data_IF_243226891928
#
_entry.id   IF_243226891928
#
_cell.length_a   1.000
_cell.length_b   1.000
_cell.length_c   1.000
_cell.angle_alpha   90.00
_cell.angle_beta   90.00
_cell.angle_gamma   90.00
#
_symmetry.space_group_name_H-M   'P 1'
#
loop_
_entity.id
_entity.type
_entity.pdbx_description
1 polymer ?
#
# COMPACT_ATOMS: atom_id res chain seq x y z
N UNK A 1 -1.99 -4.47 26.05
CA UNK A 1 -0.56 -4.72 26.24
C UNK A 1 0.42 -5.55 25.52
N UNK A 2 1.18 -5.73 25.64
CA UNK A 2 2.49 -6.74 24.79
C UNK A 2 2.38 -7.76 25.81
N UNK A 3 2.47 -9.26 25.33
CA UNK A 3 2.52 -10.28 26.21
C UNK A 3 3.59 -11.34 25.51
N UNK A 4 4.58 -11.85 26.08
CA UNK A 4 5.47 -12.51 25.41
C UNK A 4 5.43 -14.13 25.72
N UNK A 5 5.13 -14.61 24.74
CA UNK A 5 4.24 -16.44 25.16
C UNK A 5 5.31 -17.16 24.11
N UNK A 6 6.04 -17.71 25.12
CA UNK A 6 6.94 -18.65 25.33
C UNK A 6 6.47 -19.94 24.92
N UNK A 7 6.39 -20.93 23.68
CA UNK A 7 5.94 -22.10 23.75
C UNK A 7 6.70 -22.92 23.77
N UNK A 8 7.01 -24.18 24.67
CA UNK A 8 7.82 -24.99 24.79
C UNK A 8 6.72 -26.44 24.44
N UNK A 9 7.67 -26.95 23.05
CA UNK A 9 6.96 -28.52 23.11
C UNK A 9 7.46 -29.60 24.00
N UNK A 10 6.59 -30.37 24.43
CA UNK A 10 6.73 -31.05 25.63
C UNK A 10 7.59 -32.40 24.68
N UNK A 11 7.48 -33.14 23.55
CA UNK A 11 8.32 -33.53 23.00
C UNK A 11 9.67 -33.48 22.62
N UNK A 12 9.93 -32.31 21.90
CA UNK A 12 10.99 -32.24 21.21
C UNK A 12 12.00 -30.58 22.10
N UNK A 13 11.11 -30.32 22.95
CA UNK A 13 12.25 -29.33 23.74
C UNK A 13 12.05 -27.80 23.03
N UNK A 14 11.61 -27.58 21.92
CA UNK A 14 11.77 -26.48 21.45
C UNK A 14 11.11 -25.58 21.39
N UNK A 15 11.47 -24.14 21.90
CA UNK A 15 11.15 -23.36 22.46
C UNK A 15 10.83 -21.83 20.99
N UNK A 16 9.24 -21.70 21.42
CA UNK A 16 8.91 -20.69 20.09
C UNK A 16 8.61 -19.89 20.91
N UNK A 17 9.07 -18.29 20.64
CA UNK A 17 8.97 -17.26 20.89
C UNK A 17 7.57 -16.41 20.34
N UNK A 18 6.48 -16.29 20.81
CA UNK A 18 5.47 -15.27 19.83
C UNK A 18 5.37 -13.97 21.02
N UNK A 19 4.86 -13.20 20.50
CA UNK A 19 4.35 -11.35 20.84
C UNK A 19 3.08 -11.61 20.35
N UNK A 20 2.19 -11.23 21.39
CA UNK A 20 0.94 -11.20 21.28
C UNK A 20 0.27 -9.83 21.80
N UNK A 21 -0.45 -8.40 21.16
CA UNK A 21 -0.78 -7.55 21.62
C UNK A 21 -2.41 -7.88 22.17
N UNK A 22 -2.11 -8.13 23.22
CA UNK A 22 -3.76 -8.38 24.26
C UNK A 22 -3.43 -7.92 25.81
N UNK A 23 -4.42 -7.58 26.36
CA UNK A 23 -4.63 -7.03 27.86
C UNK A 23 -4.78 -8.40 28.53
N UNK A 24 -5.56 -9.28 28.43
CA UNK A 24 -5.58 -10.67 29.42
C UNK A 24 -4.61 -11.43 28.60
N UNK A 25 -4.18 -12.68 30.00
CA UNK A 25 -3.01 -13.79 29.94
C UNK A 25 -4.04 -14.68 28.56
N UNK A 26 -5.07 -15.49 29.00
CA UNK A 26 -6.14 -15.95 28.38
C UNK A 26 -6.25 -15.87 27.02
N UNK A 27 -6.48 -14.72 26.42
CA UNK A 27 -6.34 -13.96 24.88
C UNK A 27 -5.10 -13.79 24.75
N UNK A 28 -3.85 -14.20 25.01
CA UNK A 28 -2.72 -14.32 25.13
C UNK A 28 -2.29 -16.13 24.48
N UNK A 29 -2.84 -16.88 25.01
CA UNK A 29 -3.20 -18.21 24.95
C UNK A 29 -3.62 -18.56 23.86
N UNK A 30 -4.91 -17.75 23.35
CA UNK A 30 -5.83 -18.04 22.41
C UNK A 30 -4.90 -17.65 21.33
N UNK A 31 -4.40 -16.30 21.03
CA UNK A 31 -3.51 -15.69 19.75
C UNK A 31 -2.08 -16.34 19.91
N UNK A 32 -1.87 -17.12 20.38
CA UNK A 32 -0.86 -18.22 20.10
C UNK A 32 -0.74 -19.85 19.08
N UNK A 33 -2.29 -20.18 19.54
CA UNK A 33 -3.43 -21.58 18.91
C UNK A 33 -2.24 -22.26 19.01
N UNK A 34 -2.32 -22.68 20.22
CA UNK A 34 -1.40 -23.73 21.16
C UNK A 34 -2.30 -25.22 20.86
N UNK A 35 -1.27 -26.15 20.83
CA UNK A 35 -1.52 -27.33 20.50
C UNK A 35 -1.70 -28.16 21.67
N UNK A 36 -2.12 -29.51 22.30
CA UNK A 36 -1.97 -30.14 23.41
C UNK A 36 -1.25 -30.91 24.07
N UNK A 37 0.03 -30.68 23.23
CA UNK A 37 1.52 -31.14 23.56
C UNK A 37 2.62 -29.65 23.95
N UNK A 38 1.82 -28.70 24.10
CA UNK A 38 3.01 -27.49 24.33
C UNK A 38 2.56 -26.81 25.71
N UNK A 39 3.96 -26.96 26.65
CA UNK A 39 3.25 -26.02 27.61
C UNK A 39 3.85 -24.39 27.18
N UNK A 40 2.88 -23.56 28.01
CA UNK A 40 3.49 -22.10 27.89
C UNK A 40 3.70 -21.45 29.34
N UNK A 41 4.88 -20.14 28.94
CA UNK A 41 4.97 -19.80 29.61
C UNK A 41 4.78 -17.95 29.11
N UNK A 42 3.86 -17.51 30.09
CA UNK A 42 3.74 -15.85 29.72
C UNK A 42 4.47 -14.50 30.54
N UNK A 43 5.05 -13.84 29.82
CA UNK A 43 5.78 -13.01 30.46
C UNK A 43 4.91 -11.63 30.36
N UNK A 44 5.27 -10.89 30.69
CA UNK A 44 4.53 -9.78 30.25
C UNK A 44 5.71 -8.67 29.79
N UNK A 45 5.59 -8.01 29.09
CA UNK A 45 6.75 -7.00 28.18
C UNK A 45 6.25 -5.82 29.00
N UNK A 46 6.09 -4.80 30.08
CA UNK A 46 6.08 -4.24 30.59
C UNK A 46 6.62 -2.65 29.92
N UNK A 47 6.00 -1.74 30.00
CA UNK A 47 6.43 -0.37 30.27
C UNK A 47 6.83 0.03 28.54
N UNK A 48 7.85 0.77 28.48
CA UNK A 48 8.75 1.17 27.33
C UNK A 48 9.22 0.01 26.27
N UNK A 49 9.95 -1.11 26.42
CA UNK A 49 10.27 -1.92 25.44
C UNK A 49 8.50 -2.51 24.89
N UNK A 50 7.54 -2.84 25.72
CA UNK A 50 6.37 -3.45 24.56
C UNK A 50 6.41 -2.50 24.10
N UNK A 51 6.18 -1.26 24.18
CA UNK A 51 5.85 -0.08 22.95
C UNK A 51 6.33 0.26 22.15
N UNK A 52 7.73 0.04 22.71
CA UNK A 52 8.92 -0.30 21.60
C UNK A 52 8.73 -1.15 20.40
N UNK A 53 8.30 -2.37 20.99
CA UNK A 53 8.09 -3.70 19.88
C UNK A 53 7.01 -3.56 19.64
N UNK A 54 6.16 -2.47 20.01
CA UNK A 54 4.59 -2.58 18.71
C UNK A 54 4.68 -1.55 18.18
N UNK A 55 6.03 -0.79 17.80
CA UNK A 55 6.12 0.33 17.14
C UNK A 55 7.23 -0.25 16.11
N UNK A 56 7.99 -1.05 16.64
CA UNK A 56 8.86 -1.39 15.58
C UNK A 56 8.73 -3.06 15.11
N UNK A 57 7.26 -3.49 15.41
CA UNK A 57 6.77 -4.70 15.10
C UNK A 57 5.72 -4.28 13.46
N UNK A 58 6.04 -5.33 12.49
CA UNK A 58 5.58 -4.90 11.59
C UNK A 58 3.84 -4.51 11.01
N UNK A 59 3.60 -3.22 10.58
CA UNK A 59 1.89 -3.22 10.45
C UNK A 59 1.60 -4.46 9.75
N UNK A 60 0.73 -5.18 9.77
CA UNK A 60 -0.35 -6.19 9.26
C UNK A 60 -0.57 -5.38 8.03
N UNK A 61 0.24 -6.53 7.04
CA UNK A 61 0.40 -6.14 5.51
C UNK A 61 -1.31 -6.55 4.75
N UNK A 62 -1.24 -6.43 3.87
CA UNK A 62 -2.55 -6.53 2.70
C UNK A 62 -2.21 -7.98 2.90
N UNK A 63 -0.99 -8.95 1.76
CA UNK A 63 -0.80 -10.42 2.39
C UNK A 63 -0.88 -11.03 3.30
N UNK A 64 -1.04 -10.45 4.92
CA UNK A 64 -1.50 -11.20 5.85
C UNK A 64 -3.07 -10.65 6.20
N UNK A 65 -3.74 -9.80 5.82
CA UNK A 65 -5.10 -9.86 4.91
C UNK A 65 -5.68 -10.55 4.43
N UNK A 66 -4.94 -10.54 3.58
CA UNK A 66 -5.76 -11.82 2.15
C UNK A 66 -4.98 -12.79 2.62
N UNK A 67 -4.31 -13.27 3.28
CA UNK A 67 -4.10 -14.74 4.02
C UNK A 67 -5.33 -15.32 4.99
N UNK A 68 -5.30 -14.53 6.19
CA UNK A 68 -6.29 -14.53 6.63
C UNK A 68 -8.02 -14.92 6.54
N UNK A 69 -8.40 -13.93 5.64
CA UNK A 69 -9.43 -14.17 4.63
C UNK A 69 -9.74 -15.12 3.84
N UNK A 70 -8.85 -14.96 3.02
CA UNK A 70 -8.46 -16.76 2.32
C UNK A 70 -8.82 -17.88 2.99
N UNK A 71 -8.31 -18.11 4.29
CA UNK A 71 -8.16 -19.13 5.05
C UNK A 71 -9.57 -19.17 6.10
N UNK A 72 -9.64 -18.15 6.54
CA UNK A 72 -11.38 -18.18 6.82
C UNK A 72 -12.47 -18.52 6.20
N UNK A 73 -12.14 -18.37 5.16
CA UNK A 73 -13.60 -18.26 4.19
C UNK A 73 -13.85 -19.62 3.58
N UNK A 74 -12.00 -20.68 3.26
CA UNK A 74 -11.72 -21.59 2.91
C UNK A 74 -12.18 -23.02 4.13
N UNK A 75 -12.33 -22.60 5.42
CA UNK A 75 -12.53 -23.58 6.16
C UNK A 75 -14.26 -23.18 6.67
N UNK A 76 -14.89 -22.05 6.57
CA UNK A 76 -16.53 -22.06 6.65
C UNK A 76 -17.03 -22.86 5.28
N UNK A 77 -16.45 -22.88 4.01
CA UNK A 77 -17.07 -23.44 2.75
C UNK A 77 -16.76 -24.89 3.25
N UNK A 78 -16.21 -25.14 4.36
CA UNK A 78 -15.94 -26.77 4.53
C UNK A 78 -16.60 -27.05 5.68
N UNK A 79 -17.73 -26.15 6.54
CA UNK A 79 -18.99 -26.03 7.38
C UNK A 79 -18.32 -25.76 8.60
N UNK A 80 -16.87 -25.41 8.65
CA UNK A 80 -16.27 -25.35 10.05
C UNK A 80 -16.33 -24.52 10.83
N UNK A 81 -16.86 -24.14 11.69
CA UNK A 81 -17.40 -22.99 12.66
C UNK A 81 -16.49 -21.71 12.85
N UNK A 82 -16.91 -20.82 13.33
CA UNK A 82 -16.68 -19.46 12.49
C UNK A 82 -14.93 -19.56 13.90
N UNK A 83 -15.47 -19.78 14.91
CA UNK A 83 -14.07 -19.92 16.44
C UNK A 83 -13.45 -21.06 15.70
N UNK A 84 -13.53 -21.99 15.28
CA UNK A 84 -12.43 -22.92 15.14
C UNK A 84 -11.52 -22.37 13.55
N UNK A 85 -12.24 -21.98 12.75
CA UNK A 85 -11.77 -21.37 11.41
C UNK A 85 -10.56 -20.09 11.93
N UNK A 86 -11.27 -19.19 12.95
CA UNK A 86 -9.90 -18.53 13.62
C UNK A 86 -8.53 -18.94 14.13
N UNK A 87 -8.92 -19.49 15.17
CA UNK A 87 -7.74 -19.97 15.74
C UNK A 87 -7.21 -20.98 14.77
N UNK A 88 -7.50 -21.58 13.62
CA UNK A 88 -6.30 -21.98 12.82
C UNK A 88 -5.88 -21.02 11.92
N UNK A 89 -6.11 -20.10 12.08
CA UNK A 89 -5.70 -18.56 11.45
C UNK A 89 -4.43 -18.12 12.02
N UNK A 90 -4.65 -17.78 13.44
CA UNK A 90 -3.74 -17.45 14.48
C UNK A 90 -2.56 -17.75 14.33
N UNK A 91 -2.35 -18.91 14.23
CA UNK A 91 -0.96 -19.60 12.99
C UNK A 91 0.07 -19.32 12.37
N UNK A 92 -0.95 -18.68 11.12
CA UNK A 92 -0.69 -18.46 9.63
C UNK A 92 -0.53 -16.61 9.77
N UNK A 93 -0.66 -15.79 10.80
CA UNK A 93 -0.12 -14.03 11.06
C UNK A 93 1.02 -14.26 11.58
N UNK A 94 1.94 -13.15 11.09
CA UNK A 94 3.22 -12.86 11.89
C UNK A 94 3.04 -12.03 12.76
N UNK A 95 2.18 -10.64 12.59
CA UNK A 95 1.99 -9.56 13.13
C UNK A 95 1.24 -10.20 14.60
N UNK A 96 1.87 -9.73 15.95
CA UNK A 96 1.33 -9.29 17.14
C UNK A 96 -0.14 -8.57 17.60
N UNK A 97 -0.54 -7.29 16.25
CA UNK A 97 -1.92 -6.97 16.57
C UNK A 97 -3.00 -7.91 16.17
N UNK A 98 -2.58 -8.61 15.08
CA UNK A 98 -3.01 -9.54 13.92
C UNK A 98 -3.67 -10.48 15.29
N UNK A 99 -2.46 -11.33 15.89
CA UNK A 99 -2.98 -12.14 16.99
C UNK A 99 -3.96 -11.75 17.70
N UNK A 100 -3.07 -10.28 18.83
CA UNK A 100 -4.56 -9.94 19.31
C UNK A 100 -5.53 -9.93 19.05
N UNK A 101 -6.01 -9.06 18.11
CA UNK A 101 -7.28 -8.96 17.39
C UNK A 101 -7.87 -10.29 16.80
N UNK A 102 -7.09 -11.54 16.75
CA UNK A 102 -8.27 -12.66 16.33
C UNK A 102 -8.56 -13.18 17.79
N UNK A 103 -7.69 -12.89 18.61
CA UNK A 103 -8.12 -13.58 19.89
C UNK A 103 -9.31 -13.46 20.53
N UNK A 104 -9.34 -11.57 20.41
CA UNK A 104 -10.40 -10.44 20.90
C UNK A 104 -11.58 -11.11 20.39
N UNK A 105 -11.76 -11.07 18.52
CA UNK A 105 -13.08 -11.88 18.28
C UNK A 105 -13.03 -12.68 18.23
N UNK A 106 -12.40 -14.23 18.61
CA UNK A 106 -12.70 -15.10 19.07
C UNK A 106 -13.90 -15.15 20.05
N UNK A 107 -13.14 -14.00 20.94
CA UNK A 107 -14.08 -14.30 22.60
C UNK A 107 -15.38 -13.50 22.46
N UNK A 108 -15.54 -12.34 21.47
CA UNK A 108 -16.30 -11.82 21.30
C UNK A 108 -17.55 -12.83 20.41
N UNK A 109 -17.25 -13.43 19.67
CA UNK A 109 -18.09 -14.52 18.69
C UNK A 109 -18.59 -15.77 19.63
N UNK A 110 -17.65 -16.13 20.59
CA UNK A 110 -17.83 -16.46 21.80
C UNK A 110 -19.24 -16.36 22.89
N UNK A 111 -18.68 -14.85 23.31
CA UNK A 111 -20.22 -14.11 23.65
C UNK A 111 -21.20 -14.37 22.73
N UNK A 112 -21.60 -14.43 21.44
CA UNK A 112 -22.69 -14.16 21.00
C UNK A 112 -22.41 -13.40 19.60
N UNK A 113 -21.67 -12.41 19.31
CA UNK A 113 -21.41 -11.31 18.38
C UNK A 113 -21.36 -11.88 17.35
N UNK A 114 -22.32 -11.14 16.12
CA UNK A 114 -21.71 -10.75 14.47
C UNK A 114 -20.28 -10.82 14.72
N UNK A 115 -19.75 -11.45 13.53
CA UNK A 115 -18.22 -11.64 12.85
C UNK A 115 -18.37 -10.10 12.17
N UNK A 116 -19.15 -9.83 11.71
CA UNK A 116 -19.07 -8.04 11.17
C UNK A 116 -18.63 -6.94 12.19
N UNK A 117 -19.38 -6.96 13.07
CA UNK A 117 -19.76 -6.46 14.37
C UNK A 117 -18.34 -6.13 15.25
N UNK A 118 -17.82 -8.00 15.29
CA UNK A 118 -16.69 -7.72 16.19
C UNK A 118 -15.34 -7.74 15.19
N UNK A 119 -15.22 -7.81 14.05
CA UNK A 119 -14.52 -6.62 13.00
C UNK A 119 -14.74 -5.57 12.92
N UNK A 120 -15.65 -5.06 13.01
CA UNK A 120 -15.91 -3.51 13.01
C UNK A 120 -15.19 -2.48 13.96
N UNK A 121 -14.85 -3.68 15.22
CA UNK A 121 -14.11 -3.13 16.60
C UNK A 121 -12.79 -2.14 16.22
N UNK A 122 -12.20 -3.08 15.09
CA UNK A 122 -10.88 -2.85 14.48
C UNK A 122 -10.71 -2.04 13.49
N UNK A 123 -11.20 -0.99 13.36
CA UNK A 123 -10.76 -0.05 11.83
C UNK A 123 -9.64 0.64 11.84
N UNK A 124 -8.60 0.13 12.28
CA UNK A 124 -7.11 0.64 12.00
C UNK A 124 -6.72 -0.49 11.56
N UNK A 125 -6.83 -1.62 11.39
CA UNK A 125 -6.68 -2.63 10.77
C UNK A 125 -7.38 -3.26 9.44
N UNK A 126 -8.59 -3.01 9.23
CA UNK A 126 -9.23 -3.21 8.29
C UNK A 126 -10.03 -2.22 7.79
N UNK A 127 -9.90 -2.01 6.30
CA UNK A 127 -10.91 -0.47 5.75
C UNK A 127 -12.41 -0.96 5.54
N UNK A 128 -12.64 0.26 5.52
CA UNK A 128 -14.68 0.93 5.84
C UNK A 128 -15.10 -0.60 4.81
N UNK A 129 -14.44 -0.23 3.08
CA UNK A 129 -14.84 -1.69 2.39
C UNK A 129 -14.83 -2.97 2.63
N UNK A 130 -13.99 -3.48 3.11
CA UNK A 130 -14.02 -4.68 3.66
C UNK A 130 -14.76 -5.30 5.15
N UNK A 131 -14.88 -3.71 6.12
CA UNK A 131 -16.16 -3.99 6.59
C UNK A 131 -17.01 -4.18 6.33
N UNK A 132 -17.43 -3.13 5.34
CA UNK A 132 -18.83 -3.01 4.39
C UNK A 132 -19.50 -4.19 4.01
N UNK A 133 -18.39 -4.60 3.27
CA UNK A 133 -18.30 -6.59 2.76
C UNK A 133 -18.72 -7.02 3.60
N UNK A 134 -18.25 -7.89 4.79
CA UNK A 134 -18.15 -8.52 5.79
C UNK A 134 -19.85 -8.73 6.17
N UNK A 135 -20.22 -7.28 6.83
CA UNK A 135 -21.70 -6.98 7.40
C UNK A 135 -22.31 -7.65 6.17
N UNK A 136 -22.44 -6.94 4.52
CA UNK A 136 -23.23 -7.31 3.81
C UNK A 136 -23.04 -9.05 3.32
N UNK A 137 -21.89 -9.48 3.80
CA UNK A 137 -21.79 -10.93 3.69
C UNK A 137 -22.52 -11.96 4.29
N UNK A 138 -22.32 -11.47 5.97
CA UNK A 138 -23.20 -11.85 7.14
C UNK A 138 -24.41 -12.19 6.97
N UNK A 139 -25.04 -10.60 6.95
CA UNK A 139 -26.48 -10.75 6.35
C UNK A 139 -27.05 -11.37 5.43
N UNK A 140 -26.44 -11.32 3.96
CA UNK A 140 -26.90 -12.38 3.14
C UNK A 140 -26.58 -14.08 3.48
N UNK A 141 -25.92 -14.47 4.33
CA UNK A 141 -25.50 -15.96 4.99
C UNK A 141 -24.29 -16.36 3.78
N UNK A 142 -23.52 -15.64 2.95
CA UNK A 142 -22.19 -15.56 2.30
C UNK A 142 -20.98 -15.58 2.36
N UNK A 143 -20.78 -15.11 3.97
CA UNK A 143 -20.24 -15.05 4.39
C UNK A 143 -18.74 -15.79 4.18
N UNK A 144 -18.59 -16.88 3.69
CA UNK A 144 -17.83 -18.17 3.14
C UNK A 144 -17.05 -16.74 1.78
N UNK A 145 -18.16 -16.95 0.82
CA UNK A 145 -17.86 -16.34 -0.57
C UNK A 145 -16.77 -15.14 -0.25
N UNK A 146 -17.50 -14.29 1.00
CA UNK A 146 -17.18 -13.15 0.62
C UNK A 146 -15.53 -12.85 1.67
N UNK A 147 -15.39 -13.71 2.31
CA UNK A 147 -14.24 -13.64 2.99
C UNK A 147 -12.98 -14.31 2.11
N UNK A 148 -13.67 -15.22 1.26
CA UNK A 148 -12.73 -15.72 0.21
C UNK A 148 -12.34 -14.81 -0.92
N UNK A 149 -13.18 -14.16 -1.35
CA UNK A 149 -12.82 -12.87 -2.20
C UNK A 149 -12.39 -12.33 -1.82
N UNK A 150 -12.26 -11.62 -0.29
CA UNK A 150 -11.45 -10.30 0.07
C UNK A 150 -10.38 -10.37 -0.05
N UNK A 151 -10.15 -11.77 0.47
CA UNK A 151 -8.75 -12.77 0.46
C UNK A 151 -7.76 -12.81 -0.40
N UNK A 152 -8.62 -13.11 -1.58
CA UNK A 152 -7.76 -13.26 -3.40
C UNK A 152 -7.26 -11.80 -3.46
N UNK A 153 -8.53 -10.90 -3.45
CA UNK A 153 -8.19 -9.47 -3.92
C UNK A 153 -7.13 -8.61 -3.09
N UNK A 154 -6.89 -8.72 -1.49
CA UNK A 154 -5.90 -8.28 -0.73
C UNK A 154 -4.64 -9.35 -0.79
N UNK A 155 -4.76 -10.42 -1.71
CA UNK A 155 -3.96 -11.18 -2.29
C UNK A 155 -2.96 -10.48 -3.56
N UNK A 156 -3.87 -10.08 -4.48
CA UNK A 156 -3.28 -9.36 -5.61
C UNK A 156 -2.54 -8.28 -5.48
N UNK A 157 -3.28 -7.60 -5.01
CA UNK A 157 -3.49 -6.25 -4.22
C UNK A 157 -1.43 -6.12 -4.06
N UNK A 158 -1.45 -6.90 -2.93
CA UNK A 158 -0.57 -6.96 -2.13
C UNK A 158 0.83 -7.43 -3.27
N UNK A 159 0.34 -8.96 -3.88
CA UNK A 159 1.38 -9.39 -5.41
C UNK A 159 1.79 -7.90 -6.27
N UNK A 160 1.13 -7.41 -6.44
CA UNK A 160 1.19 -5.88 -7.37
C UNK A 160 2.04 -4.62 -6.22
N UNK A 161 1.93 -4.51 -5.39
CA UNK A 161 2.86 -3.77 -4.14
C UNK A 161 3.94 -4.11 -4.13
N UNK A 162 4.26 -5.73 -4.39
CA UNK A 162 5.63 -6.42 -4.10
C UNK A 162 6.49 -6.58 -5.15
N UNK A 163 5.76 -6.15 -6.01
CA UNK A 163 6.58 -6.21 -7.33
C UNK A 163 6.55 -4.84 -7.83
N UNK A 164 5.99 -3.55 -7.65
CA UNK A 164 6.46 -2.44 -7.75
C UNK A 164 7.39 -1.99 -6.50
N UNK A 165 7.74 -2.17 -5.37
CA UNK A 165 8.50 -2.54 -5.00
C UNK A 165 10.34 -3.01 -4.85
N UNK A 166 9.41 -4.02 -5.46
CA UNK A 166 10.84 -5.05 -6.09
C UNK A 166 11.48 -4.14 -7.04
N UNK A 167 10.96 -3.51 -8.25
CA UNK A 167 11.12 -2.31 -9.22
C UNK A 167 12.35 -1.49 -8.42
N UNK A 168 11.35 -0.60 -7.74
CA UNK A 168 12.09 0.57 -6.95
C UNK A 168 13.42 0.16 -6.59
N UNK A 169 13.69 -0.77 -6.22
CA UNK A 169 15.08 -1.74 -5.80
C UNK A 169 16.46 -1.20 -6.48
N UNK A 170 16.45 -1.50 -7.42
CA UNK A 170 17.52 -1.04 -8.45
C UNK A 170 17.60 0.63 -8.68
N UNK A 171 16.57 0.81 -8.69
CA UNK A 171 16.99 3.00 -8.90
C UNK A 171 17.12 3.31 -7.29
N UNK A 172 16.97 3.02 -6.53
CA UNK A 172 16.97 3.41 -5.34
C UNK A 172 18.68 2.89 -5.28
N UNK A 173 19.28 1.78 -5.48
CA UNK A 173 20.61 1.48 -5.05
C UNK A 173 21.50 2.64 -5.90
N UNK A 174 20.78 2.72 -7.70
CA UNK A 174 21.64 3.51 -7.89
C UNK A 174 22.02 5.23 -7.48
N UNK A 175 20.88 5.32 -7.04
CA UNK A 175 20.63 6.85 -6.75
C UNK A 175 21.87 6.72 -5.46
N UNK A 176 21.41 6.17 -4.23
CA UNK A 176 22.46 6.28 -3.25
C UNK A 176 23.63 5.91 -3.59
N UNK A 177 24.16 5.08 -4.38
CA UNK A 177 25.60 5.03 -5.39
C UNK A 177 25.83 6.94 -5.92
N UNK A 178 25.11 6.95 -6.34
CA UNK A 178 25.50 8.30 -6.76
C UNK A 178 25.36 9.32 -6.28
N UNK A 179 24.56 9.62 -5.25
CA UNK A 179 24.98 10.06 -3.95
C UNK A 179 25.72 10.68 -2.95
N UNK A 180 26.52 9.24 -2.73
CA UNK A 180 27.70 8.44 -2.00
C UNK A 180 28.61 9.28 -2.84
N UNK A 181 29.36 9.18 -4.38
CA UNK A 181 30.21 8.91 -5.05
C UNK A 181 30.38 11.00 -5.45
N UNK A 182 28.60 11.49 -5.77
CA UNK A 182 29.41 12.81 -4.99
C UNK A 182 29.91 13.38 -3.58
N UNK A 183 29.36 12.45 -2.46
CA UNK A 183 29.80 13.21 -1.30
C UNK A 183 31.18 12.57 -0.88
N UNK A 184 31.71 11.68 -1.88
CA UNK A 184 32.75 11.36 -1.61
C UNK A 184 33.90 12.44 -2.26
N UNK A 185 33.42 12.88 -3.44
CA UNK A 185 34.06 13.95 -4.16
C UNK A 185 34.45 15.38 -3.75
N UNK A 186 32.82 15.44 -2.82
CA UNK A 186 32.73 16.58 -2.17
C UNK A 186 33.54 16.95 -1.19
N UNK A 187 34.45 15.94 -0.54
CA UNK A 187 35.24 15.92 0.60
C UNK A 187 36.73 15.72 0.43
N UNK A 188 36.90 15.18 -0.84
CA UNK A 188 38.35 14.61 -1.31
C UNK A 188 38.53 15.94 -2.25
N UNK A 189 38.24 16.01 -3.28
CA UNK A 189 38.14 16.79 -4.34
C UNK A 189 38.20 17.98 -4.85
N UNK A 190 37.16 18.53 -3.85
CA UNK A 190 37.18 20.07 -3.85
C UNK A 190 37.74 20.93 -2.85
N UNK A 191 37.92 20.38 -2.18
CA UNK A 191 39.16 20.86 -1.20
C UNK A 191 40.50 21.39 -1.59
N UNK A 192 40.76 20.01 -2.32
CA UNK A 192 42.18 19.97 -3.27
C UNK A 192 42.12 21.18 -4.36
N UNK A 193 41.25 20.81 -5.30
CA UNK A 193 40.76 22.38 -6.01
C UNK A 193 40.83 23.77 -5.40
N UNK A 194 40.07 23.71 -4.59
CA UNK A 194 39.72 24.98 -3.65
C UNK A 194 41.45 25.45 -3.64
N UNK A 195 42.47 25.25 -3.04
CA UNK A 195 43.64 25.13 -2.47
C UNK A 195 44.06 25.53 -3.64
N UNK A 196 44.14 24.94 -4.76
CA UNK A 196 44.69 25.34 -6.47
C UNK A 196 44.28 26.43 -6.75
N UNK A 197 43.36 26.91 -6.41
CA UNK A 197 42.44 28.16 -7.13
C UNK A 197 43.30 29.20 -6.49
N UNK A 198 42.93 28.96 -5.39
CA UNK A 198 43.48 30.32 -4.22
C UNK A 198 45.02 30.80 -4.20
N UNK A 199 45.75 29.72 -4.77
CA UNK A 199 46.93 29.58 -4.85
C UNK A 199 47.32 30.78 -6.27
N UNK A 200 46.33 30.42 -7.29
CA UNK A 200 46.55 31.20 -8.50
C UNK A 200 45.77 32.58 -8.87
N UNK A 201 45.05 32.52 -7.68
CA UNK A 201 44.17 33.74 -7.54
C UNK A 201 43.04 34.29 -8.35
N UNK A 202 42.32 32.96 -8.76
CA UNK A 202 41.69 33.09 -9.81
C UNK A 202 40.29 32.86 -9.10
N UNK A 203 38.96 33.35 -9.23
CA UNK A 203 37.96 32.92 -9.29
C UNK A 203 37.26 30.77 -9.69
N UNK A 204 36.69 30.52 -8.74
CA UNK A 204 36.17 28.69 -9.01
C UNK A 204 35.08 28.74 -10.28
N UNK A 205 35.26 28.06 -11.01
CA UNK A 205 33.96 27.69 -11.87
C UNK A 205 32.57 27.63 -11.43
N UNK A 206 31.46 27.83 -11.81
CA UNK A 206 30.30 27.66 -10.96
C UNK A 206 30.15 26.28 -11.01
N UNK A 207 30.27 25.72 -11.41
CA UNK A 207 30.05 24.23 -11.09
C UNK A 207 30.52 23.41 -10.00
N UNK A 208 31.82 23.99 -9.78
CA UNK A 208 32.99 24.00 -8.48
C UNK A 208 32.39 24.33 -7.42
N UNK A 209 32.07 25.88 -7.39
CA UNK A 209 30.83 26.77 -6.47
C UNK A 209 30.02 25.84 -5.75
N UNK A 210 28.92 25.16 -6.91
CA UNK A 210 27.90 24.96 -6.70
C UNK A 210 28.13 23.29 -5.51
N UNK A 211 29.45 22.32 -5.89
CA UNK A 211 30.01 21.43 -5.70
C UNK A 211 30.20 21.72 -3.94
N UNK A 212 31.14 23.16 -3.66
CA UNK A 212 31.22 23.52 -2.53
C UNK A 212 30.15 23.84 -1.67
N UNK A 213 28.99 24.34 -2.14
CA UNK A 213 28.02 25.05 -1.38
C UNK A 213 27.04 23.34 -0.95
N UNK A 214 27.27 22.73 -2.18
CA UNK A 214 26.32 21.59 -1.58
C UNK A 214 27.18 20.37 -0.31
N UNK A 215 28.76 20.68 0.08
CA UNK A 215 29.14 20.33 0.50
C UNK A 215 29.07 20.93 2.01
N UNK A 216 29.03 22.23 1.82
CA UNK A 216 28.77 22.98 2.82
C UNK A 216 27.21 22.68 3.87
N UNK A 217 26.52 22.54 2.65
CA UNK A 217 25.19 22.21 2.98
C UNK A 217 25.10 20.69 4.00
N UNK A 218 26.05 19.95 3.22
CA UNK A 218 26.06 18.75 4.65
C UNK A 218 26.92 18.50 5.71
N UNK A 219 27.77 19.44 5.56
CA UNK A 219 28.79 19.26 6.72
C UNK A 219 28.22 20.65 7.76
N UNK A 220 28.02 21.61 7.28
CA UNK A 220 27.53 22.75 8.42
C UNK A 220 26.12 22.63 8.50
N UNK A 221 25.07 22.24 7.51
CA UNK A 221 23.80 22.71 7.97
C UNK A 221 22.80 20.99 7.43
N UNK A 222 23.15 19.92 8.51
CA UNK A 222 22.90 18.37 8.62
C UNK A 222 21.39 18.88 8.41
N UNK A 223 20.77 19.83 8.94
CA UNK A 223 18.74 19.70 9.12
C UNK A 223 18.65 20.09 7.84
N UNK A 224 19.52 20.87 6.93
CA UNK A 224 18.68 21.15 5.23
C UNK A 224 18.22 19.51 4.62
N UNK A 225 19.28 18.77 4.98
CA UNK A 225 18.64 17.43 4.54
C UNK A 225 18.06 16.85 5.22
N UNK A 226 18.21 16.80 6.54
CA UNK A 226 17.51 15.81 7.28
C UNK A 226 15.70 16.53 7.17
N UNK A 227 15.34 17.10 7.20
CA UNK A 227 14.41 18.03 6.98
C UNK A 227 13.95 17.24 6.35
N UNK A 228 13.82 17.61 4.55
CA UNK A 228 13.27 16.84 3.51
C UNK A 228 13.06 15.61 3.64
N UNK A 229 14.49 14.81 4.10
CA UNK A 229 14.26 13.17 4.33
C UNK A 229 13.08 12.59 5.48
N UNK A 230 13.01 13.36 6.71
CA UNK A 230 11.73 13.36 7.81
C UNK A 230 10.67 13.40 7.06
N UNK A 231 10.26 14.77 6.28
CA UNK A 231 9.25 15.12 5.76
C UNK A 231 8.70 13.90 4.53
N UNK A 232 9.79 13.30 3.57
CA UNK A 232 9.77 12.55 2.82
C UNK A 232 8.67 10.95 3.49
N UNK A 233 9.30 10.78 5.10
CA UNK A 233 9.66 9.55 5.61
C UNK A 233 7.66 10.08 6.50
N UNK A 234 7.24 10.88 6.60
CA UNK A 234 6.53 11.40 7.03
C UNK A 234 5.25 11.23 6.15
N UNK A 235 5.31 11.83 4.62
CA UNK A 235 4.96 11.38 3.50
C UNK A 235 4.36 9.93 3.42
N UNK A 236 5.39 9.24 3.42
CA UNK A 236 5.51 7.41 3.43
C UNK A 236 4.58 6.97 4.06
N UNK A 237 4.90 7.45 5.47
CA UNK A 237 4.21 6.61 6.74
C UNK A 237 2.42 7.36 6.75
N UNK A 238 2.20 8.74 6.04
CA UNK A 238 0.88 9.08 6.43
C UNK A 238 0.07 9.31 5.20
N UNK A 239 0.83 8.44 3.99
CA UNK A 239 0.19 8.26 2.52
C UNK A 239 -1.35 8.42 2.28
N UNK A 240 -1.75 7.16 3.18
CA UNK A 240 -2.99 6.82 3.55
C UNK A 240 -3.96 7.77 3.72
N UNK A 241 -3.50 8.33 4.92
CA UNK A 241 -4.61 9.80 5.21
C UNK A 241 -4.03 11.22 4.29
N UNK A 242 -3.04 11.60 3.79
CA UNK A 242 -3.06 12.56 2.73
C UNK A 242 -3.74 12.11 1.39
N UNK A 243 -3.64 10.73 0.75
CA UNK A 243 -4.56 10.40 -0.29
C UNK A 243 -5.71 10.78 -0.34
N UNK A 244 -6.35 10.28 0.83
CA UNK A 244 -7.69 10.63 1.07
C UNK A 244 -8.53 11.91 1.28
N UNK A 245 -7.50 13.02 1.43
CA UNK A 245 -7.86 14.44 1.27
C UNK A 245 -8.33 14.90 -0.16
N UNK A 246 -9.37 15.42 -0.61
CA UNK A 246 -10.27 16.07 -1.92
C UNK A 246 -8.70 16.86 -2.43
N UNK A 247 -8.35 17.64 -1.92
CA UNK A 247 -6.77 18.23 -2.84
C UNK A 247 -6.13 17.55 -3.35
N UNK A 248 -5.74 16.62 -2.62
CA UNK A 248 -4.17 15.81 -3.12
C UNK A 248 -5.30 15.06 -4.07
N UNK A 249 -6.53 14.09 -4.07
CA UNK A 249 -7.07 13.60 -5.39
C UNK A 249 -7.13 14.32 -6.48
N UNK A 250 -7.62 15.39 -6.43
CA UNK A 250 -7.35 16.69 -7.73
C UNK A 250 -6.44 16.59 -8.39
N UNK A 251 -5.15 17.12 -7.45
CA UNK A 251 -3.49 17.24 -7.95
C UNK A 251 -3.36 16.10 -8.53
N UNK A 252 -3.50 14.57 -8.56
CA UNK A 252 -3.27 13.50 -8.77
C UNK A 252 -4.00 13.86 -10.28
N UNK A 253 -4.99 13.92 -10.18
CA UNK A 253 -5.41 13.85 -11.42
C UNK A 253 -5.36 14.92 -12.81
N UNK A 254 -4.36 16.15 -12.02
CA UNK A 254 -3.74 16.68 -12.80
C UNK A 254 -2.64 16.11 -13.88
N UNK A 255 -1.72 15.40 -13.48
CA UNK A 255 -0.68 14.60 -13.58
C UNK A 255 -1.12 13.46 -14.75
N UNK A 256 -0.99 13.31 -16.18
CA UNK A 256 -1.57 12.75 -17.04
C UNK A 256 -1.05 11.55 -16.77
N UNK A 257 -0.35 11.14 -16.39
CA UNK A 257 -0.33 9.41 -16.04
C UNK A 257 -0.42 8.69 -14.27
N UNK A 258 -0.14 9.93 -14.13
CA UNK A 258 -0.89 9.42 -12.25
C UNK A 258 -2.19 9.62 -12.57
N UNK A 259 -3.10 10.59 -13.49
CA UNK A 259 -4.84 10.73 -13.30
C UNK A 259 -4.93 8.82 -14.05
N UNK A 260 -3.95 8.74 -15.27
CA UNK A 260 -4.78 7.09 -15.30
C UNK A 260 -4.42 6.25 -14.47
N UNK A 261 -3.69 5.96 -13.56
CA UNK A 261 -3.45 5.15 -13.08
C UNK A 261 -4.27 5.32 -11.89
N UNK A 262 -4.58 6.50 -11.24
CA UNK A 262 -6.11 6.75 -10.09
C UNK A 262 -6.77 6.46 -10.43
N UNK A 263 -7.31 6.85 -11.97
CA UNK A 263 -8.86 6.18 -12.33
C UNK A 263 -9.11 4.72 -12.54
N UNK A 264 -8.22 4.24 -12.86
CA UNK A 264 -8.17 2.57 -13.02
C UNK A 264 -8.28 1.86 -11.76
N UNK A 265 -7.44 2.05 -11.13
CA UNK A 265 -7.36 1.84 -9.84
C UNK A 265 -8.90 1.96 -8.83
N UNK A 266 -9.40 3.11 -8.88
CA UNK A 266 -10.43 3.67 -8.63
C UNK A 266 -11.82 2.69 -8.86
N UNK A 267 -11.85 2.58 -10.43
CA UNK A 267 -12.77 1.83 -10.88
C UNK A 267 -12.80 0.41 -10.96
N UNK A 268 -11.33 0.08 -10.95
CA UNK A 268 -11.13 -1.27 -10.79
C UNK A 268 -11.65 -1.88 -9.55
N UNK A 269 -11.57 -1.12 -8.11
CA UNK A 269 -11.85 -1.55 -6.70
C UNK A 269 -13.44 -1.06 -6.23
N UNK A 270 -14.00 -0.27 -7.24
CA UNK A 270 -15.40 0.21 -7.92
C UNK A 270 -16.36 -1.07 -8.41
N UNK A 271 -15.88 -1.55 -9.01
CA UNK A 271 -16.30 -2.73 -10.04
C UNK A 271 -16.22 -3.86 -9.43
N UNK A 272 -15.11 -4.21 -8.92
CA UNK A 272 -14.78 -5.53 -7.99
C UNK A 272 -15.34 -5.54 -6.88
N UNK A 273 -16.03 -4.41 -6.01
CA UNK A 273 -16.77 -4.71 -4.91
C UNK A 273 -17.98 -4.78 -5.34
N UNK A 274 -18.37 -3.84 -6.53
CA UNK A 274 -19.42 -4.22 -6.98
C UNK A 274 -20.34 -5.52 -7.37
N UNK A 275 -19.36 -6.46 -8.15
CA UNK A 275 -19.14 -7.62 -8.61
C UNK A 275 -19.70 -8.68 -7.59
N UNK A 276 -18.34 -8.84 -6.47
CA UNK A 276 -18.59 -9.42 -5.51
C UNK A 276 -20.02 -8.94 -4.59
N UNK A 277 -20.60 -7.87 -4.43
CA UNK A 277 -22.08 -8.07 -3.64
C UNK A 277 -23.02 -8.48 -4.53
N UNK A 278 -22.44 -8.16 -6.18
CA UNK A 278 -23.87 -8.87 -7.18
C UNK A 278 -24.37 -10.22 -7.18
N UNK A 279 -22.74 -11.50 -7.02
CA UNK A 279 -22.26 -12.42 -6.89
C UNK A 279 -22.96 -13.12 -5.75
N UNK A 280 -22.90 -12.36 -4.45
CA UNK A 280 -23.41 -12.88 -3.12
C UNK A 280 -25.04 -12.47 -3.05
N UNK A 281 -25.82 -12.59 -4.26
CA UNK A 281 -27.08 -11.92 -4.16
C UNK A 281 -27.50 -10.70 -2.98
N UNK A 282 -26.70 -9.62 -3.29
CA UNK A 282 -27.01 -8.38 -2.47
C UNK A 282 -27.83 -8.14 -3.41
N UNK A 283 -28.55 -6.84 -2.75
CA UNK A 283 -29.55 -6.39 -3.95
C UNK A 283 -28.71 -5.10 -4.70
N UNK A 284 -29.05 -4.80 -6.07
CA UNK A 284 -28.61 -3.98 -6.57
C UNK A 284 -27.96 -2.51 -5.90
N UNK A 285 -28.95 -1.75 -5.20
CA UNK A 285 -29.40 -0.90 -4.90
C UNK A 285 -28.16 -0.94 -3.81
N UNK A 286 -28.47 -1.98 -3.13
CA UNK A 286 -27.36 -1.76 -1.46
C UNK A 286 -25.78 -2.26 -2.34
N UNK A 287 -25.55 -2.88 -2.74
CA UNK A 287 -24.56 -3.02 -3.29
C UNK A 287 -23.86 -1.94 -4.22
N UNK A 288 -24.77 -1.10 -4.94
CA UNK A 288 -24.13 0.51 -5.15
C UNK A 288 -23.76 1.29 -4.15
N UNK A 289 -24.63 1.51 -2.90
CA UNK A 289 -24.83 1.95 -1.78
C UNK A 289 -23.19 1.85 -0.77
N UNK A 290 -22.97 0.44 -0.97
CA UNK A 290 -21.61 -0.49 -0.55
C UNK A 290 -20.68 0.19 -0.85
N UNK A 291 -20.80 0.14 -2.65
CA UNK A 291 -19.85 -0.21 -3.14
C UNK A 291 -18.97 1.81 -3.36
N UNK A 292 -20.18 2.30 -3.25
CA UNK A 292 -19.91 4.26 -3.32
C UNK A 292 -19.33 4.54 -1.59
N UNK A 293 -20.19 3.97 -0.17
CA UNK A 293 -19.46 3.88 0.39
C UNK A 293 -17.65 3.56 0.96
N UNK A 294 -17.34 2.29 0.30
CA UNK A 294 -15.97 1.68 -0.42
C UNK A 294 -15.41 2.41 -0.89
N UNK A 295 -15.73 3.31 -1.46
CA UNK A 295 -15.13 4.01 -2.80
C UNK A 295 -14.19 4.85 -2.46
N UNK A 296 -12.43 4.50 -2.20
CA UNK A 296 -11.28 5.93 -1.70
C UNK A 296 -11.41 7.05 -2.24
N UNK A 297 -12.00 6.75 -3.37
CA UNK A 297 -11.45 8.18 -4.24
C UNK A 297 -13.05 8.78 -4.79
N UNK A 298 -13.42 10.12 -4.04
CA UNK A 298 -14.50 10.80 -4.10
C UNK A 298 -14.98 10.73 -5.66
N UNK A 299 -14.55 11.06 -6.95
CA UNK A 299 -15.61 10.95 -8.25
C UNK A 299 -16.03 9.73 -8.58
N UNK A 300 -15.53 8.19 -7.60
CA UNK A 300 -15.94 6.95 -7.89
C UNK A 300 -17.09 6.60 -6.88
N UNK A 301 -16.70 7.60 -5.83
CA UNK A 301 -18.10 7.36 -4.74
C UNK A 301 -18.91 8.46 -5.26
N UNK A 302 -19.26 9.67 -5.93
CA UNK A 302 -20.18 10.18 -6.10
C UNK A 302 -21.01 9.40 -7.06
N UNK A 303 -19.92 8.86 -8.27
CA UNK A 303 -20.29 7.79 -9.22
C UNK A 303 -21.49 7.26 -8.92
N UNK A 304 -21.04 5.87 -8.19
CA UNK A 304 -21.81 4.90 -7.70
C UNK A 304 -22.48 5.79 -7.54
N UNK A 305 -22.69 6.65 -6.21
CA UNK A 305 -23.96 7.09 -5.43
C UNK A 305 -24.86 7.31 -6.61
N UNK A 306 -24.79 8.22 -7.72
CA UNK A 306 -26.04 8.55 -8.89
C UNK A 306 -26.40 7.53 -9.34
N UNK A 307 -25.59 6.57 -9.46
CA UNK A 307 -25.91 5.10 -10.16
C UNK A 307 -26.90 4.48 -8.89
N UNK A 308 -26.74 4.55 -7.94
CA UNK A 308 -27.83 4.30 -6.64
C UNK A 308 -29.09 4.94 -7.01
N UNK A 309 -28.90 5.82 -7.22
CA UNK A 309 -30.02 7.09 -7.26
C UNK A 309 -30.88 6.95 -8.41
N UNK A 310 -30.45 6.55 -9.45
CA UNK A 310 -30.85 6.04 -10.78
C UNK A 310 -31.93 5.28 -10.59
N UNK A 311 -31.07 3.86 -9.84
CA UNK A 311 -31.68 2.76 -10.04
C UNK A 311 -33.27 2.96 -8.86
N UNK A 312 -32.55 3.75 -7.90
CA UNK A 312 -33.75 3.66 -6.66
C UNK A 312 -34.90 4.37 -7.51
N UNK A 313 -35.00 4.83 -8.17
CA UNK A 313 -36.29 5.60 -8.90
C UNK A 313 -36.76 4.97 -10.40
N UNK A 314 -36.40 3.68 -10.40
CA UNK A 314 -36.75 2.53 -11.21
C UNK A 314 -36.47 2.70 -12.69
N UNK A 315 -34.67 3.62 -12.90
CA UNK A 315 -34.12 3.62 -14.30
C UNK A 315 -33.36 2.27 -14.30
N UNK A 316 -33.12 1.35 -15.21
CA UNK A 316 -32.50 0.34 -15.55
C UNK A 316 -30.94 0.64 -15.86
N UNK A 317 -29.72 -0.27 -15.01
CA UNK A 317 -28.89 -0.04 -15.01
C UNK A 317 -27.88 0.32 -16.26
N UNK A 318 -28.36 0.23 -17.23
CA UNK A 318 -27.62 0.17 -18.74
C UNK A 318 -28.40 1.72 -18.89
N UNK A 319 -29.65 2.39 -18.39
CA UNK A 319 -29.68 3.53 -18.75
C UNK A 319 -28.73 4.60 -17.65
N UNK A 320 -28.63 4.16 -16.46
CA UNK A 320 -27.77 5.15 -15.17
C UNK A 320 -26.27 4.75 -15.59
N UNK A 321 -26.00 4.09 -15.79
CA UNK A 321 -24.47 4.07 -16.55
C UNK A 321 -24.16 5.21 -17.95
N UNK A 322 -25.08 5.38 -18.89
CA UNK A 322 -25.16 5.86 -19.99
C UNK A 322 -25.20 7.68 -19.58
N UNK A 323 -25.88 7.80 -18.64
CA UNK A 323 -26.21 9.15 -18.18
C UNK A 323 -24.80 9.68 -17.47
N UNK A 324 -24.53 8.23 -16.52
CA UNK A 324 -23.15 8.60 -15.70
C UNK A 324 -21.85 8.41 -16.13
N UNK A 325 -21.75 8.07 -17.56
CA UNK A 325 -20.54 7.87 -18.22
C UNK A 325 -19.59 8.18 -18.06
N UNK A 326 -20.02 9.84 -18.54
CA UNK A 326 -18.71 11.41 -18.46
C UNK A 326 -17.85 10.87 -17.30
N UNK A 327 -18.26 10.13 -16.15
CA UNK A 327 -17.36 10.32 -15.16
C UNK A 327 -16.41 9.10 -15.08
N UNK A 328 -16.72 8.37 -16.27
CA UNK A 328 -15.54 7.59 -16.60
C UNK A 328 -14.48 7.71 -17.82
N UNK A 329 -14.69 8.86 -18.14
CA UNK A 329 -13.75 9.32 -19.29
C UNK A 329 -14.15 8.42 -20.41
N UNK A 330 -12.99 8.32 -20.98
CA UNK A 330 -12.44 7.44 -22.78
C UNK A 330 -13.53 6.64 -22.27
N UNK A 331 -13.08 5.41 -21.82
CA UNK A 331 -13.97 4.04 -21.04
C UNK A 331 -15.21 3.90 -20.69
N UNK A 332 -15.82 5.27 -20.59
CA UNK A 332 -17.42 5.03 -20.36
C UNK A 332 -17.92 4.57 -21.45
N UNK A 333 -17.51 5.02 -22.65
CA UNK A 333 -18.76 4.30 -23.76
C UNK A 333 -18.95 2.50 -24.26
N UNK A 334 -17.50 2.30 -23.95
CA UNK A 334 -17.35 0.49 -23.99
C UNK A 334 -18.37 -0.22 -23.29
N UNK A 335 -17.97 0.75 -21.70
CA UNK A 335 -18.77 0.02 -20.29
C UNK A 335 -19.74 0.30 -20.68
N UNK A 336 -20.68 0.97 -21.15
CA UNK A 336 -22.28 0.89 -21.38
C UNK A 336 -22.90 0.13 -22.58
N UNK A 337 -21.70 -0.09 -23.57
CA UNK A 337 -22.25 -1.55 -24.45
C UNK A 337 -21.69 -2.65 -23.56
N UNK A 338 -20.70 -2.65 -22.65
CA UNK A 338 -21.19 -3.88 -22.06
C UNK A 338 -22.01 -4.47 -21.37
N UNK A 339 -22.66 -3.20 -20.38
CA UNK A 339 -23.48 -3.30 -19.34
C UNK A 339 -25.23 -3.31 -20.41
N UNK A 340 -25.28 -2.84 -21.88
CA UNK A 340 -26.27 -2.65 -22.41
C UNK A 340 -26.65 -4.43 -23.00
N UNK A 341 -25.24 -4.69 -23.00
CA UNK A 341 -25.26 -6.49 -23.56
C UNK A 341 -25.86 -7.63 -22.61
N UNK A 342 -25.08 -6.63 -21.31
CA UNK A 342 -25.20 -7.71 -20.09
C UNK A 342 -26.03 -7.62 -19.25
N UNK A 343 -27.62 -6.57 -19.91
CA UNK A 343 -28.90 -6.48 -19.48
C UNK A 343 -29.77 -7.12 -20.64
N UNK A 344 -29.23 -7.93 -21.85
CA UNK A 344 -30.08 -8.19 -22.83
C UNK A 344 -29.62 -9.48 -22.25
N UNK A 345 -28.76 -10.08 -22.19
CA UNK A 345 -28.37 -11.85 -21.89
C UNK A 345 -28.71 -11.83 -20.51
N UNK A 346 -28.90 -11.16 -19.20
CA UNK A 346 -29.20 -11.43 -18.65
C UNK A 346 -28.22 -11.63 -17.69
N UNK A 347 -26.57 -11.89 -17.90
CA UNK A 347 -25.49 -11.56 -17.43
C UNK A 347 -24.69 -10.45 -16.50
N UNK A 348 -25.92 -9.50 -16.03
CA UNK A 348 -25.17 -8.65 -15.32
C UNK A 348 -24.08 -8.58 -14.22
N UNK A 349 -24.27 -9.43 -13.56
CA UNK A 349 -23.41 -10.13 -12.13
C UNK A 349 -21.65 -10.73 -12.95
N UNK A 350 -21.95 -11.51 -14.20
CA UNK A 350 -21.01 -11.77 -14.82
C UNK A 350 -20.13 -10.36 -15.44
N UNK A 351 -20.36 -9.70 -16.25
CA UNK A 351 -20.00 -8.72 -16.50
C UNK A 351 -19.32 -7.55 -15.79
N UNK A 352 -20.45 -7.68 -14.65
CA UNK A 352 -19.31 -6.41 -13.61
C UNK A 352 -18.00 -7.00 -13.26
N UNK A 353 -17.81 -8.71 -13.31
CA UNK A 353 -16.73 -8.99 -12.97
C UNK A 353 -15.77 -9.29 -13.73
N UNK A 354 -16.37 -9.45 -15.36
CA UNK A 354 -15.37 -9.12 -16.28
C UNK A 354 -14.53 -8.09 -16.09
N UNK A 355 -15.75 -6.66 -16.08
CA UNK A 355 -14.90 -5.20 -16.22
C UNK A 355 -13.90 -4.93 -15.29
N UNK A 356 -14.05 -5.51 -14.40
CA UNK A 356 -13.18 -5.17 -12.84
C UNK A 356 -11.83 -6.30 -13.25
N UNK A 357 -12.32 -7.30 -14.08
CA UNK A 357 -10.64 -7.86 -14.12
C UNK A 357 -10.28 -6.96 -15.15
N UNK A 358 -10.83 -6.61 -16.45
CA UNK A 358 -10.24 -6.17 -17.49
C UNK A 358 -9.30 -4.86 -16.86
N UNK A 359 -9.78 -4.05 -15.83
CA UNK A 359 -9.52 -2.82 -14.99
C UNK A 359 -8.23 -3.42 -13.91
N UNK A 360 -8.05 -4.55 -13.72
CA UNK A 360 -7.38 -5.17 -12.82
C UNK A 360 -6.05 -5.20 -14.12
N UNK A 361 -6.21 -6.17 -14.91
CA UNK A 361 -5.05 -6.52 -16.17
C UNK A 361 -4.84 -5.13 -16.57
N UNK A 362 -5.23 -4.05 -17.16
CA UNK A 362 -4.73 -2.97 -17.36
C UNK A 362 -4.03 -2.65 -16.61
N UNK A 363 -4.23 -2.28 -15.43
CA UNK A 363 -3.89 -1.61 -13.92
C UNK A 363 -1.96 -2.40 -13.89
N UNK A 364 -2.00 -3.31 -14.12
CA UNK A 364 -0.98 -4.83 -13.76
C UNK A 364 -0.01 -4.45 -15.14
N UNK A 365 -0.59 -4.06 -16.46
CA UNK A 365 -0.38 -3.57 -17.73
C UNK A 365 0.72 -2.26 -17.42
N UNK A 366 0.04 -1.03 -17.01
CA UNK A 366 0.57 0.28 -16.30
C UNK A 366 1.65 -0.24 -15.65
N UNK A 367 1.63 -0.59 -14.27
CA UNK A 367 2.90 -1.16 -13.23
C UNK A 367 3.52 -1.12 -14.20
N UNK A 368 3.73 -2.43 -14.95
CA UNK A 368 4.27 -3.21 -15.59
C UNK A 368 5.40 -2.09 -17.04
N UNK A 369 4.48 -1.18 -17.32
CA UNK A 369 5.14 -0.10 -18.37
C UNK A 369 6.20 0.98 -17.33
N UNK A 370 5.68 1.29 -16.08
CA UNK A 370 6.23 2.10 -15.04
C UNK A 370 7.81 1.45 -15.01
N UNK A 371 7.75 0.53 -14.62
CA UNK A 371 8.92 -0.66 -14.18
C UNK A 371 9.64 -0.09 -15.76
N UNK A 372 9.78 -0.19 -16.80
CA UNK A 372 10.40 0.11 -17.95
C UNK A 372 10.55 1.55 -18.54
N UNK A 373 10.03 2.53 -17.68
CA UNK A 373 10.18 4.19 -17.31
C UNK A 373 10.92 4.02 -16.41
N UNK A 374 10.90 3.70 -15.47
CA UNK A 374 12.44 4.00 -14.54
C UNK A 374 13.43 3.96 -15.10
N UNK A 375 13.79 2.76 -15.65
CA UNK A 375 15.25 2.51 -16.06
C UNK A 375 15.42 3.64 -17.16
N UNK A 376 15.09 4.19 -18.19
CA UNK A 376 16.00 5.44 -18.68
C UNK A 376 16.22 6.81 -17.99
N UNK A 377 14.87 7.09 -16.92
CA UNK A 377 14.93 7.63 -16.09
C UNK A 377 16.12 7.71 -15.14
N UNK A 378 16.47 6.64 -14.83
CA UNK A 378 17.47 6.56 -13.86
C UNK A 378 19.07 6.81 -14.50
N UNK A 379 19.08 6.27 -15.96
CA UNK A 379 20.00 6.37 -16.53
C UNK A 379 20.56 7.98 -17.32
N UNK A 380 19.39 8.61 -17.27
CA UNK A 380 19.52 10.14 -17.22
C UNK A 380 19.40 10.70 -16.28
N UNK A 381 19.33 10.58 -14.97
CA UNK A 381 19.88 10.97 -14.05
C UNK A 381 21.29 10.60 -13.59
N UNK A 382 21.73 9.35 -13.76
CA UNK A 382 23.12 9.01 -13.29
C UNK A 382 23.86 9.70 -14.25
N UNK A 383 23.96 10.10 -15.52
CA UNK A 383 24.58 10.19 -16.79
C UNK A 383 24.18 12.37 -16.54
N UNK A 384 23.38 12.95 -15.89
CA UNK A 384 23.36 13.93 -15.51
C UNK A 384 24.16 14.17 -14.36
N UNK A 385 24.07 12.95 -13.21
CA UNK A 385 25.20 13.64 -11.85
C UNK A 385 26.60 13.15 -12.53
N UNK A 386 26.90 11.96 -13.65
CA UNK A 386 28.70 12.15 -13.86
C UNK A 386 28.74 13.39 -14.69
N UNK A 387 28.06 13.62 -15.82
CA UNK A 387 28.49 14.89 -16.73
C UNK A 387 28.66 16.29 -15.68
N UNK A 388 27.97 16.46 -14.64
CA UNK A 388 28.05 17.37 -14.24
C UNK A 388 29.40 16.97 -12.83
N UNK A 389 29.76 15.99 -12.82
CA UNK A 389 31.19 15.79 -11.53
C UNK A 389 32.26 15.76 -12.83
N UNK A 390 32.32 15.31 -13.70
CA UNK A 390 33.34 15.53 -14.55
C UNK A 390 32.82 16.80 -15.11
N UNK A 391 32.47 17.87 -15.57
CA UNK A 391 32.38 19.22 -15.71
C UNK A 391 32.97 20.03 -14.47
N UNK A 392 32.36 19.80 -13.19
CA UNK A 392 33.03 19.96 -11.97
C UNK A 392 34.66 19.83 -11.73
N UNK A 393 35.10 19.00 -12.12
CA UNK A 393 36.29 18.46 -12.35
C UNK A 393 37.59 19.01 -13.38
N UNK A 394 37.14 19.03 -14.52
CA UNK A 394 37.55 19.24 -15.27
C UNK A 394 37.41 21.04 -16.11
N UNK A 395 36.36 21.33 -16.09
CA UNK A 395 35.87 23.00 -15.81
C UNK A 395 37.06 23.63 -15.07
N UNK A 396 37.41 23.79 -14.12
CA UNK A 396 38.76 24.60 -13.24
C UNK A 396 39.90 23.90 -14.23
N UNK A 397 40.25 22.74 -14.56
CA UNK A 397 41.91 22.64 -15.06
C UNK A 397 41.96 23.47 -16.73
N UNK A 398 40.73 23.37 -17.27
CA UNK A 398 40.92 23.74 -18.82
C UNK A 398 41.16 25.68 -18.56
N UNK A 399 40.07 26.21 -17.45
CA UNK A 399 40.20 27.98 -17.01
C UNK A 399 41.90 28.12 -16.51
N UNK A 400 42.52 26.75 -15.63
CA UNK A 400 43.98 27.11 -15.53
C UNK A 400 44.73 26.80 -16.44
N UNK A 401 44.30 26.51 -17.54
CA UNK A 401 45.24 26.35 -18.69
C UNK A 401 44.96 27.58 -19.23
N UNK A 402 43.83 28.22 -19.33
CA UNK A 402 44.04 29.53 -19.87
C UNK A 402 44.50 30.89 -19.47
N UNK A 403 45.01 30.76 -18.31
CA UNK A 403 45.46 32.04 -17.67
C UNK A 403 47.00 31.76 -17.41
N UNK A 404 47.40 30.44 -17.24
CA UNK A 404 48.84 30.38 -17.54
C UNK A 404 49.09 30.94 -19.31
N UNK A 405 48.55 30.47 -20.26
CA UNK A 405 48.97 30.81 -21.07
C UNK A 405 48.29 32.80 -21.50
N UNK A 406 47.78 33.26 -21.19
CA UNK A 406 47.71 34.72 -20.65
C UNK A 406 48.52 35.36 -19.74
N UNK A 407 49.35 34.61 -18.96
CA UNK A 407 50.22 35.37 -18.15
C UNK A 407 51.46 34.85 -18.69
N UNK A 408 51.85 34.92 -20.08
CA UNK A 408 52.66 34.95 -21.30
C UNK A 408 52.80 35.75 -21.85
#
# INVERSE_FOLDING_TARGET
MVKRVVITNVNTGHKNTTLVATDTHEKAIIGCGISANETVAIEDVGGFDGKLQLLTSPKPGTEDCGSFFSGVGRCLERNISMTKSLKLQVNRVTSPRYKGMIADVITMIAQGEKFSDAMAKFPDLFSEDILSLLYAGEEAGQLSRVCKRIGLAQKKSSKTLKKLKGAMIYPAIVMILGVIVVIIMSFTLVPALAKLFKSFGTELPFATKALIALSDLFLHKPYMVAVPLVAIYMLLTNFDKIMSKRIMQDLLLKMPIVATLVRKAAAASGFRTMAMLTESNVRLTSALEITASASWHYHYKEFFTRLRDHITVGRNLHEAFLMESHWLGADGRNLCGLIELAAETGSGTEMLAEIADDYEEELDGLAASMDKLIEPLTMLFLGVIVGFLIYAIYGPMFSLGDVILKKK
#
